data_IF_155339686518
#
_entry.id   IF_155339686518
#
_cell.length_a   1.000
_cell.length_b   1.000
_cell.length_c   1.000
_cell.angle_alpha   90.00
_cell.angle_beta   90.00
_cell.angle_gamma   90.00
#
_symmetry.space_group_name_H-M   'P 1'
#
loop_
_entity.id
_entity.type
_entity.pdbx_description
1 polymer ?
#
# COMPACT_ATOMS: atom_id res chain seq x y z
N UNK A 1 2.91 -20.72 6.15
CA UNK A 1 4.80 -20.45 7.01
C UNK A 1 5.54 -20.02 5.33
N UNK A 2 4.84 -20.68 4.03
CA UNK A 2 5.49 -20.53 2.96
C UNK A 2 6.11 -18.88 2.71
N UNK A 3 5.15 -18.12 3.26
CA UNK A 3 4.90 -16.62 2.41
C UNK A 3 5.96 -15.99 3.51
N UNK A 4 6.38 -16.08 4.33
CA UNK A 4 7.20 -15.55 5.62
C UNK A 4 8.70 -16.04 5.45
N UNK A 5 9.14 -17.18 5.10
CA UNK A 5 9.89 -17.69 4.36
C UNK A 5 10.46 -16.49 3.11
N UNK A 6 9.81 -16.50 2.26
CA UNK A 6 9.97 -15.85 0.99
C UNK A 6 10.58 -14.28 1.46
N UNK A 7 9.36 -13.57 2.68
CA UNK A 7 9.63 -12.53 2.82
C UNK A 7 11.44 -12.57 3.41
N UNK A 8 11.68 -13.03 4.03
CA UNK A 8 13.07 -13.45 4.83
C UNK A 8 13.96 -13.65 3.69
N UNK A 9 13.86 -13.97 2.91
CA UNK A 9 15.03 -14.42 1.65
C UNK A 9 15.27 -13.02 0.73
N UNK A 10 13.92 -12.80 0.93
CA UNK A 10 13.81 -11.29 -0.49
C UNK A 10 14.55 -10.35 0.30
N UNK A 11 14.63 -10.14 1.82
CA UNK A 11 15.22 -8.75 2.76
C UNK A 11 16.65 -9.13 2.86
N UNK A 12 16.69 -10.29 2.77
CA UNK A 12 18.25 -10.91 2.96
C UNK A 12 18.98 -10.41 1.66
N UNK A 13 18.78 -10.82 0.27
CA UNK A 13 19.06 -10.30 -0.87
C UNK A 13 18.41 -9.27 -1.24
N UNK A 14 17.67 -8.41 -0.54
CA UNK A 14 17.64 -6.84 -0.83
C UNK A 14 18.41 -6.01 0.15
N UNK A 15 18.63 -6.88 1.21
CA UNK A 15 19.98 -5.99 2.33
C UNK A 15 21.27 -5.82 1.36
N UNK A 16 21.32 -7.26 0.85
CA UNK A 16 22.90 -7.17 0.03
C UNK A 16 23.35 -6.28 -1.01
N UNK A 17 22.07 -6.46 -1.75
CA UNK A 17 22.08 -5.80 -3.32
C UNK A 17 21.88 -4.25 -3.07
N UNK A 18 21.18 -4.04 -2.30
CA UNK A 18 21.40 -2.30 -2.37
C UNK A 18 22.20 -1.62 -1.01
N UNK A 19 22.92 -2.15 -0.26
CA UNK A 19 23.98 -2.31 1.01
C UNK A 19 23.23 -0.48 1.43
N UNK A 20 23.50 0.03 1.70
CA UNK A 20 23.15 1.86 2.47
C UNK A 20 22.17 2.63 1.42
N UNK A 21 22.08 2.27 0.17
CA UNK A 21 20.87 3.12 -0.69
C UNK A 21 19.84 3.07 -0.32
N UNK A 22 19.08 2.06 1.17
CA UNK A 22 18.03 2.28 1.54
C UNK A 22 17.92 2.38 2.78
N UNK A 23 16.88 2.90 3.24
CA UNK A 23 16.17 2.31 4.89
C UNK A 23 15.40 0.97 4.97
N UNK A 24 15.62 0.34 6.46
CA UNK A 24 15.22 -0.73 6.27
C UNK A 24 13.83 -0.82 6.38
N UNK A 25 13.01 -0.04 6.31
CA UNK A 25 11.50 0.18 6.16
C UNK A 25 11.49 -0.24 4.35
N UNK A 26 12.00 0.47 3.90
CA UNK A 26 12.19 0.23 2.14
C UNK A 26 12.64 -1.04 1.76
N UNK A 27 13.43 -1.69 2.36
CA UNK A 27 13.84 -2.66 2.17
C UNK A 27 12.66 -4.06 2.60
N UNK A 28 11.98 -3.72 3.47
CA UNK A 28 10.78 -4.81 4.05
C UNK A 28 9.86 -4.74 3.49
N UNK A 29 9.48 -3.29 2.69
CA UNK A 29 8.23 -3.22 1.87
C UNK A 29 8.95 -3.96 0.87
N UNK A 30 9.60 -3.53 -0.06
CA UNK A 30 10.21 -4.36 -1.09
C UNK A 30 10.00 -6.03 -0.59
N UNK A 31 10.73 -6.96 0.17
CA UNK A 31 10.75 -8.00 0.73
C UNK A 31 8.79 -8.40 0.69
N UNK A 32 7.96 -7.86 1.33
CA UNK A 32 6.66 -8.41 1.30
C UNK A 32 6.24 -8.20 -0.19
N UNK A 33 6.04 -7.27 -0.97
CA UNK A 33 5.72 -7.15 -2.34
C UNK A 33 6.20 -8.61 -2.99
N UNK A 34 7.52 -8.88 -2.88
CA UNK A 34 8.11 -10.07 -3.25
C UNK A 34 7.47 -11.32 -3.15
N UNK A 35 7.01 -11.58 -1.22
CA UNK A 35 6.14 -12.71 -0.84
C UNK A 35 5.21 -12.83 -1.31
N UNK A 36 4.73 -11.49 -1.56
CA UNK A 36 3.31 -11.75 -1.43
C UNK A 36 3.11 -11.94 -3.31
N UNK A 37 3.75 -11.55 -4.31
CA UNK A 37 3.98 -12.08 -5.65
C UNK A 37 4.07 -13.61 -5.79
N UNK A 38 4.82 -14.07 -4.74
CA UNK A 38 5.33 -15.24 -4.80
C UNK A 38 6.28 -15.20 -5.79
N UNK A 39 7.23 -14.15 -6.05
CA UNK A 39 8.69 -13.99 -6.69
C UNK A 39 9.49 -14.06 -5.65
N UNK A 40 10.33 -14.47 -6.23
CA UNK A 40 11.94 -14.37 -5.63
C UNK A 40 12.66 -13.31 -6.35
N UNK A 41 13.58 -12.67 -5.17
CA UNK A 41 14.41 -11.39 -5.32
C UNK A 41 15.26 -11.85 -5.98
N UNK A 42 15.76 -11.51 -7.42
CA UNK A 42 16.93 -11.43 -7.78
C UNK A 42 17.89 -10.01 -8.12
N UNK A 43 19.15 -10.06 -7.70
CA UNK A 43 19.51 -9.00 -7.88
C UNK A 43 20.11 -8.97 -9.25
N UNK A 44 20.26 -9.66 -9.86
CA UNK A 44 21.30 -9.43 -11.46
C UNK A 44 19.91 -8.95 -12.52
N UNK A 45 18.97 -8.99 -11.82
CA UNK A 45 17.34 -9.15 -12.65
C UNK A 45 17.34 -7.41 -12.58
N UNK A 46 17.28 -7.25 -11.21
CA UNK A 46 16.91 -5.94 -10.64
C UNK A 46 17.59 -4.99 -10.84
N UNK A 47 19.04 -5.51 -11.32
CA UNK A 47 19.69 -4.37 -11.12
C UNK A 47 19.85 -3.69 -12.97
N UNK A 48 19.57 -4.93 -13.81
CA UNK A 48 19.79 -4.98 -14.78
C UNK A 48 17.82 -4.07 -15.02
N UNK A 49 17.47 -4.20 -14.53
CA UNK A 49 15.79 -3.36 -14.62
C UNK A 49 16.58 -1.75 -14.21
N UNK A 50 17.29 -2.14 -13.45
CA UNK A 50 17.58 -0.27 -12.44
C UNK A 50 18.20 0.70 -14.00
N UNK A 51 19.32 -0.53 -14.36
CA UNK A 51 20.03 -0.23 -15.76
C UNK A 51 19.38 0.59 -17.20
N UNK A 52 18.22 -0.49 -17.39
CA UNK A 52 17.31 -0.05 -18.29
C UNK A 52 16.17 1.36 -18.07
N UNK A 53 15.98 1.47 -16.69
CA UNK A 53 14.88 2.84 -16.64
C UNK A 53 15.81 3.81 -16.49
N UNK A 54 17.02 3.99 -16.08
CA UNK A 54 18.05 4.66 -15.89
C UNK A 54 18.13 4.78 -17.78
N UNK A 55 18.31 4.30 -18.66
CA UNK A 55 18.81 4.51 -20.06
C UNK A 55 17.27 5.56 -20.41
N UNK A 56 16.06 4.70 -19.99
CA UNK A 56 14.57 5.41 -20.53
C UNK A 56 14.63 6.81 -19.95
N UNK A 57 14.85 7.22 -18.42
CA UNK A 57 14.06 8.14 -18.43
C UNK A 57 15.18 9.23 -18.39
N UNK A 58 15.19 10.64 -18.09
CA UNK A 58 16.26 11.78 -17.77
C UNK A 58 16.87 11.72 -16.42
N UNK A 59 17.65 12.68 -15.55
CA UNK A 59 18.38 12.47 -14.51
C UNK A 59 17.34 13.50 -13.42
N UNK A 60 16.59 14.30 -13.91
CA UNK A 60 15.11 14.80 -13.12
C UNK A 60 13.84 14.15 -13.32
N UNK A 61 13.75 12.95 -13.67
CA UNK A 61 12.34 12.44 -13.66
C UNK A 61 12.06 11.66 -12.28
N UNK A 62 10.93 11.44 -12.55
CA UNK A 62 9.71 11.40 -11.06
C UNK A 62 10.22 9.80 -10.54
N UNK A 63 10.85 9.08 -11.69
CA UNK A 63 11.11 7.38 -11.76
C UNK A 63 12.81 7.25 -11.31
N UNK A 64 13.36 8.80 -10.79
CA UNK A 64 15.03 8.35 -10.35
C UNK A 64 14.76 8.54 -8.84
N UNK A 65 15.90 8.45 -7.90
CA UNK A 65 16.22 8.48 -6.73
C UNK A 65 15.73 6.79 -5.78
N UNK A 66 15.88 6.89 -4.52
CA UNK A 66 16.03 5.76 -3.39
C UNK A 66 14.37 5.26 -3.67
N UNK A 67 13.14 6.28 -3.86
CA UNK A 67 11.55 5.68 -4.11
C UNK A 67 11.60 4.46 -5.31
N UNK A 68 12.25 5.28 -5.99
CA UNK A 68 12.40 4.26 -7.47
C UNK A 68 12.83 3.00 -7.77
N UNK A 69 13.45 2.49 -6.45
CA UNK A 69 13.69 0.90 -6.10
C UNK A 69 12.65 0.28 -5.80
N UNK A 70 11.72 0.98 -5.07
CA UNK A 70 10.63 0.44 -4.30
C UNK A 70 9.53 0.60 -5.39
N UNK A 71 9.30 1.55 -5.92
CA UNK A 71 8.44 1.13 -7.24
C UNK A 71 8.90 0.54 -8.12
N UNK A 72 10.35 0.52 -8.77
CA UNK A 72 10.91 -0.77 -9.98
C UNK A 72 10.70 -2.05 -8.95
N UNK A 73 10.57 -2.08 -7.69
CA UNK A 73 10.27 -3.50 -7.22
C UNK A 73 9.42 -4.47 -7.29
N UNK A 74 8.61 -3.40 -7.36
CA UNK A 74 6.83 -3.66 -7.77
C UNK A 74 6.64 -4.07 -9.12
N UNK A 75 6.97 -3.23 -10.18
CA UNK A 75 7.41 -4.16 -11.53
C UNK A 75 7.60 -5.55 -11.19
N UNK A 76 9.18 -5.22 -10.70
CA UNK A 76 9.99 -6.07 -11.18
C UNK A 76 9.35 -7.55 -10.34
N UNK A 77 8.37 -8.34 -9.11
CA UNK A 77 8.07 -8.51 -8.27
C UNK A 77 6.73 -9.49 -9.42
N UNK A 78 6.05 -8.14 -9.65
CA UNK A 78 4.42 -8.48 -10.46
C UNK A 78 4.63 -8.90 -12.49
N UNK A 79 5.81 -8.43 -12.82
CA UNK A 79 5.73 -8.92 -14.32
C UNK A 79 7.17 -9.40 -14.45
N UNK A 80 7.00 -10.60 -15.65
CA UNK A 80 8.21 -11.48 -16.07
C UNK A 80 9.22 -10.38 -16.87
N UNK A 81 8.51 -9.98 -18.38
CA UNK A 81 9.63 -8.98 -18.49
C UNK A 81 9.18 -7.40 -18.27
N UNK A 82 9.81 -6.73 -17.14
CA UNK A 82 10.31 -6.21 -17.00
C UNK A 82 10.70 -4.76 -17.29
N UNK A 83 11.14 -5.21 -18.67
CA UNK A 83 11.66 -3.92 -19.87
C UNK A 83 10.26 -3.49 -20.20
N UNK A 84 9.50 -4.37 -20.74
CA UNK A 84 7.95 -3.73 -20.93
C UNK A 84 6.78 -2.86 -19.95
N UNK A 85 7.10 -3.86 -19.07
CA UNK A 85 6.44 -3.22 -17.95
C UNK A 85 6.53 -1.59 -17.60
N UNK A 86 8.39 -1.50 -17.95
CA UNK A 86 8.80 -0.22 -17.28
C UNK A 86 8.30 0.93 -18.74
N UNK A 87 8.37 0.65 -19.96
CA UNK A 87 8.14 1.00 -21.16
C UNK A 87 6.52 1.89 -20.86
N UNK A 88 5.93 0.56 -20.73
CA UNK A 88 4.46 0.50 -20.32
C UNK A 88 4.04 1.68 -19.09
N UNK A 89 4.38 1.63 -17.90
CA UNK A 89 4.50 2.32 -16.86
C UNK A 89 5.01 3.90 -17.18
N UNK A 90 5.71 4.39 -18.15
CA UNK A 90 6.37 5.35 -18.61
C UNK A 90 5.50 6.44 -19.81
N UNK A 91 4.56 4.99 -20.51
CA UNK A 91 3.85 6.13 -21.54
C UNK A 91 2.95 6.28 -20.79
N UNK A 92 2.03 5.16 -19.67
CA UNK A 92 0.67 5.75 -18.81
C UNK A 92 1.05 7.06 -18.21
N UNK A 93 2.31 6.93 -17.31
CA UNK A 93 2.63 8.30 -16.69
C UNK A 93 2.60 9.47 -17.68
N UNK A 94 2.39 9.80 -19.06
CA UNK A 94 2.38 10.47 -19.98
C UNK A 94 0.35 11.02 -19.52
N UNK A 95 -0.19 9.74 -19.36
CA UNK A 95 -1.73 10.42 -19.05
C UNK A 95 -2.01 11.19 -17.84
N UNK A 96 -1.01 11.12 -17.00
CA UNK A 96 -1.08 11.30 -15.45
C UNK A 96 -0.75 13.36 -15.94
N UNK A 97 -0.39 13.65 -16.80
CA UNK A 97 0.02 15.47 -16.91
C UNK A 97 -2.00 16.07 -16.65
N UNK A 98 -1.96 15.87 -15.87
CA UNK A 98 -3.58 16.32 -15.52
C UNK A 98 -3.57 16.82 -14.27
N UNK A 99 -4.67 17.81 -13.98
CA UNK A 99 -4.63 18.76 -12.99
C UNK A 99 -4.07 18.42 -11.49
N UNK A 100 -4.34 17.25 -10.88
CA UNK A 100 -4.70 16.06 -10.06
C UNK A 100 -3.57 15.59 -9.64
N UNK A 101 -2.96 14.66 -11.10
CA UNK A 101 -1.85 14.00 -10.76
C UNK A 101 -0.42 14.64 -11.05
N UNK A 102 -0.73 15.96 -11.30
CA UNK A 102 0.52 16.46 -12.51
C UNK A 102 1.43 16.76 -11.50
N UNK A 103 1.65 16.57 -10.47
CA UNK A 103 2.67 16.86 -9.45
C UNK A 103 2.97 16.13 -8.20
N UNK A 104 1.98 14.83 -8.66
CA UNK A 104 1.62 14.08 -7.34
C UNK A 104 3.09 13.06 -7.35
N UNK A 105 3.92 12.95 -5.97
CA UNK A 105 4.96 12.23 -6.03
C UNK A 105 4.35 10.99 -5.77
N UNK A 106 3.63 10.48 -6.47
CA UNK A 106 2.58 8.91 -6.20
C UNK A 106 2.59 8.41 -8.09
N UNK A 107 3.25 9.74 -8.73
CA UNK A 107 2.66 9.31 -10.34
C UNK A 107 3.57 7.77 -11.02
N UNK A 108 4.69 7.61 -10.17
CA UNK A 108 4.52 6.17 -10.70
C UNK A 108 3.90 5.10 -10.28
N UNK A 109 3.45 5.27 -9.48
CA UNK A 109 2.64 3.95 -8.35
C UNK A 109 1.08 4.26 -9.27
N UNK A 110 0.64 5.35 -9.52
CA UNK A 110 -0.77 5.33 -10.30
C UNK A 110 -0.23 4.94 -11.64
N UNK A 111 0.81 4.85 -12.32
CA UNK A 111 1.20 4.81 -14.03
C UNK A 111 0.99 3.13 -13.56
N UNK A 112 1.55 2.65 -12.44
CA UNK A 112 1.84 0.81 -12.42
C UNK A 112 -0.07 0.49 -12.73
N UNK A 113 -0.59 1.44 -11.55
CA UNK A 113 -2.31 0.86 -11.55
C UNK A 113 -2.51 0.94 -12.83
N UNK A 114 -2.16 1.76 -14.03
CA UNK A 114 -3.26 2.28 -14.84
C UNK A 114 -2.31 0.58 -15.85
N UNK A 115 -1.13 -0.12 -16.02
CA UNK A 115 -0.81 -1.04 -16.70
C UNK A 115 -2.05 -2.69 -16.84
N UNK A 116 -2.44 -2.53 -17.89
CA UNK A 116 -3.61 -3.58 -18.43
C UNK A 116 -4.75 -3.25 -17.93
N UNK A 117 -5.32 -1.79 -17.94
CA UNK A 117 -6.51 -1.18 -17.58
C UNK A 117 -7.24 -0.57 -18.92
N UNK A 118 -8.49 -1.15 -19.18
CA UNK A 118 -8.81 -1.09 -19.92
C UNK A 118 -9.40 0.57 -20.14
N UNK A 119 -9.62 1.59 -21.19
CA UNK A 119 -9.51 2.87 -21.15
C UNK A 119 -8.89 3.73 -19.89
N UNK A 120 -7.64 3.72 -19.80
CA UNK A 120 -7.06 4.51 -18.63
C UNK A 120 -7.80 6.00 -18.43
N UNK A 121 -7.54 7.13 -19.90
CA UNK A 121 -7.88 8.06 -19.57
C UNK A 121 -9.12 8.08 -18.99
N UNK A 122 -10.16 7.28 -18.91
CA UNK A 122 -11.86 7.17 -18.74
C UNK A 122 -11.66 7.21 -17.48
N UNK A 123 -10.87 5.76 -16.57
CA UNK A 123 -10.49 5.64 -15.35
C UNK A 123 -9.73 6.98 -14.81
N UNK A 124 -9.09 7.10 -15.16
CA UNK A 124 -8.43 8.43 -14.50
C UNK A 124 -9.68 9.89 -13.94
N UNK A 125 -10.00 9.83 -15.20
CA UNK A 125 -11.29 10.86 -14.85
C UNK A 125 -11.96 10.77 -14.27
N UNK A 126 -12.61 9.62 -14.06
CA UNK A 126 -13.62 8.91 -12.92
C UNK A 126 -12.59 8.65 -11.27
N UNK A 127 -11.84 8.20 -11.31
CA UNK A 127 -11.16 8.83 -10.25
C UNK A 127 -10.57 10.12 -9.83
N UNK A 128 -10.59 11.24 -10.14
CA UNK A 128 -10.54 12.53 -10.52
C UNK A 128 -11.80 12.94 -9.67
N UNK A 129 -13.10 12.57 -10.27
CA UNK A 129 -14.78 13.04 -9.68
C UNK A 129 -14.36 12.35 -8.37
N UNK A 130 -14.42 11.10 -8.62
CA UNK A 130 -14.10 10.40 -7.09
C UNK A 130 -13.73 10.69 -5.65
N UNK A 131 -12.59 11.52 -6.24
CA UNK A 131 -11.09 11.91 -5.47
C UNK A 131 -11.94 13.36 -4.99
N UNK A 132 -12.73 13.76 -5.96
CA UNK A 132 -13.28 15.07 -5.50
C UNK A 132 -14.39 15.26 -4.17
N UNK A 133 -14.88 14.02 -4.18
CA UNK A 133 -16.15 13.36 -3.23
C UNK A 133 -15.27 13.49 -2.31
N UNK A 134 -14.47 12.92 -1.99
CA UNK A 134 -13.54 12.02 -0.92
C UNK A 134 -13.42 14.00 -0.29
N UNK A 135 -12.64 14.67 -0.34
CA UNK A 135 -12.35 15.95 -0.39
C UNK A 135 -13.40 16.84 -0.11
N UNK A 136 -14.76 16.46 -0.70
CA UNK A 136 -16.14 17.25 -0.24
C UNK A 136 -16.48 16.66 0.88
N UNK A 137 -16.46 15.50 1.51
CA UNK A 137 -16.86 14.64 2.63
C UNK A 137 -16.07 15.06 3.50
N UNK A 138 -14.63 14.79 2.90
CA UNK A 138 -14.04 14.35 4.26
C UNK A 138 -12.68 15.59 3.96
N UNK A 139 -12.81 16.90 3.93
CA UNK A 139 -12.21 17.88 3.76
C UNK A 139 -10.08 17.51 4.12
N UNK A 140 -10.51 17.73 5.45
CA UNK A 140 -9.63 17.61 6.68
C UNK A 140 -8.36 15.58 6.60
N UNK A 141 -9.15 15.08 6.36
CA UNK A 141 -8.39 13.64 5.79
C UNK A 141 -7.89 13.34 4.57
N UNK A 142 -8.51 13.79 3.78
CA UNK A 142 -8.29 13.50 2.33
C UNK A 142 -7.39 13.87 1.97
N UNK A 143 -6.19 13.02 1.93
CA UNK A 143 -4.89 13.10 1.35
C UNK A 143 -4.35 13.11 -0.07
N UNK A 144 -3.26 13.35 -0.88
CA UNK A 144 -2.81 13.44 -2.57
C UNK A 144 -3.17 11.73 -2.89
N UNK A 145 -2.87 11.17 -1.44
CA UNK A 145 -2.96 9.33 -1.67
C UNK A 145 -4.22 8.65 -1.93
N UNK A 146 -5.29 9.54 -1.50
CA UNK A 146 -6.62 9.02 -1.80
C UNK A 146 -6.85 9.03 -3.37
N UNK A 147 -5.81 9.58 -4.08
CA UNK A 147 -5.77 9.77 -5.78
C UNK A 147 -5.50 8.17 -6.10
N UNK A 148 -5.45 7.15 -5.37
CA UNK A 148 -4.32 5.56 -5.28
C UNK A 148 -5.38 4.64 -5.17
N UNK A 149 -6.85 5.41 -4.19
CA UNK A 149 -7.72 4.65 -3.23
C UNK A 149 -8.98 5.15 -4.85
N UNK A 150 -9.11 6.30 -5.23
CA UNK A 150 -10.32 6.43 -5.99
C UNK A 150 -9.75 5.75 -7.84
N UNK A 151 -8.59 5.67 -7.84
CA UNK A 151 -8.33 4.61 -8.87
C UNK A 151 -8.74 3.52 -8.95
N UNK A 152 -8.23 2.55 -7.84
CA UNK A 152 -8.19 1.15 -7.59
C UNK A 152 -9.74 0.97 -7.63
N UNK A 153 -10.45 1.88 -6.85
CA UNK A 153 -11.95 1.98 -6.68
C UNK A 153 -13.01 1.56 -8.09
N UNK A 154 -12.20 2.60 -9.20
CA UNK A 154 -13.49 3.02 -10.25
C UNK A 154 -12.92 1.99 -10.99
N UNK A 155 -12.04 1.01 -11.00
CA UNK A 155 -11.26 -0.06 -11.79
C UNK A 155 -12.40 -1.31 -10.98
N UNK A 156 -12.45 -1.19 -10.16
CA UNK A 156 -13.44 -2.56 -9.26
C UNK A 156 -14.69 -2.54 -9.51
N UNK A 157 -15.28 -0.83 -9.89
CA UNK A 157 -16.76 -1.06 -9.69
C UNK A 157 -16.92 0.35 -10.60
N UNK A 158 -17.73 -0.06 -11.74
CA UNK A 158 -18.96 0.78 -12.37
C UNK A 158 -19.49 2.11 -12.32
N UNK A 159 -20.32 1.48 -11.08
CA UNK A 159 -21.14 3.07 -10.59
C UNK A 159 -20.53 3.38 -9.53
N UNK A 160 -20.27 4.48 -9.47
CA UNK A 160 -19.64 5.46 -8.95
C UNK A 160 -20.57 6.20 -7.65
N UNK A 161 -22.19 6.37 -7.85
CA UNK A 161 -22.72 6.49 -6.67
C UNK A 161 -23.50 5.47 -5.95
N UNK A 162 -23.44 4.24 -5.82
CA UNK A 162 -23.96 3.27 -5.13
C UNK A 162 -22.41 2.92 -4.23
N UNK A 163 -21.43 3.30 -5.04
CA UNK A 163 -19.81 2.82 -4.41
C UNK A 163 -19.50 4.08 -3.15
N UNK A 164 -19.85 5.12 -3.49
CA UNK A 164 -19.84 6.52 -2.76
C UNK A 164 -20.51 6.82 -1.31
N UNK A 165 -21.78 5.74 -2.11
CA UNK A 165 -22.94 5.46 -0.40
C UNK A 165 -22.17 4.65 0.12
N UNK A 166 -21.66 3.21 -0.22
CA UNK A 166 -21.38 2.68 0.56
C UNK A 166 -19.82 2.85 0.72
N UNK A 167 -18.96 3.55 0.91
CA UNK A 167 -17.75 4.19 1.52
C UNK A 167 -18.54 4.87 2.75
N UNK A 168 -19.53 5.78 2.30
CA UNK A 168 -19.85 6.59 3.80
C UNK A 168 -20.35 5.78 4.27
N UNK A 169 -20.96 4.62 4.15
CA UNK A 169 -21.96 3.94 5.24
C UNK A 169 -21.10 3.19 5.85
N UNK A 170 -19.83 2.59 5.40
CA UNK A 170 -18.65 2.35 6.29
C UNK A 170 -17.82 3.13 7.45
N UNK A 171 -17.95 4.44 6.77
CA UNK A 171 -16.67 5.35 7.17
C UNK A 171 -18.00 5.62 8.35
N UNK A 172 -19.29 6.01 8.54
CA UNK A 172 -20.30 6.25 9.34
C UNK A 172 -20.39 5.47 10.72
N UNK A 173 -20.22 3.75 9.98
CA UNK A 173 -20.21 2.84 11.21
C UNK A 173 -18.56 2.48 11.88
N UNK A 174 -17.60 3.33 11.38
CA UNK A 174 -16.47 3.37 12.06
C UNK A 174 -15.89 4.53 12.77
N UNK A 175 -16.80 5.54 12.44
CA UNK A 175 -15.97 6.65 12.87
C UNK A 175 -16.52 7.18 14.45
N UNK A 176 -17.16 6.19 15.24
CA UNK A 176 -17.84 6.23 16.52
C UNK A 176 -16.86 4.89 17.43
N UNK A 177 -15.79 4.67 16.68
CA UNK A 177 -15.51 2.81 16.88
C UNK A 177 -14.01 2.96 16.95
N UNK A 178 -13.21 3.35 16.05
CA UNK A 178 -11.74 3.93 15.68
C UNK A 178 -11.83 5.49 15.61
N UNK A 179 -10.25 5.77 15.98
CA UNK A 179 -9.58 7.41 15.66
C UNK A 179 -9.93 7.86 14.67
N UNK A 180 -10.78 8.76 14.18
CA UNK A 180 -10.63 9.81 13.23
C UNK A 180 -9.26 10.12 12.41
N UNK A 181 -8.88 9.69 11.27
CA UNK A 181 -7.80 9.46 10.51
C UNK A 181 -8.02 9.24 8.88
N UNK A 182 -6.37 9.87 8.49
CA UNK A 182 -6.71 9.43 6.74
C UNK A 182 -6.79 7.68 6.84
N UNK A 183 -5.68 6.56 7.67
CA UNK A 183 -6.14 5.38 7.57
C UNK A 183 -7.17 4.87 7.99
N UNK A 184 -8.21 5.62 8.55
CA UNK A 184 -9.72 5.42 9.04
C UNK A 184 -10.66 5.32 7.66
N UNK A 185 -10.50 6.74 6.65
CA UNK A 185 -10.91 6.80 5.88
C UNK A 185 -10.56 5.62 4.60
N UNK A 186 -9.11 5.74 4.64
CA UNK A 186 -8.72 4.27 3.75
C UNK A 186 -9.46 3.01 4.10
N UNK A 187 -9.54 2.54 5.51
CA UNK A 187 -10.53 1.52 5.53
C UNK A 187 -12.09 1.42 5.08
N UNK A 188 -12.42 2.55 5.59
CA UNK A 188 -13.77 2.84 4.95
C UNK A 188 -13.49 2.50 3.23
N UNK A 189 -13.08 2.59 2.40
CA UNK A 189 -12.67 2.53 1.01
C UNK A 189 -12.10 1.13 0.25
N UNK A 190 -11.48 0.52 1.39
CA UNK A 190 -10.66 -1.40 1.44
C UNK A 190 -12.09 -1.82 1.97
N UNK A 191 -12.91 -1.44 2.60
CA UNK A 191 -14.12 -2.66 3.06
C UNK A 191 -15.42 -2.53 1.74
N UNK A 192 -15.27 -1.71 0.81
CA UNK A 192 -16.15 -1.70 0.02
C UNK A 192 -16.36 -3.41 -0.75
N UNK A 193 -14.74 -3.95 -0.77
CA UNK A 193 -14.33 -4.82 -1.86
C UNK A 193 -14.77 -5.78 -0.42
N UNK A 194 -15.30 -5.99 0.52
CA UNK A 194 -16.51 -6.98 1.10
C UNK A 194 -17.51 -7.04 0.27
N UNK A 195 -17.70 -8.61 -0.11
CA UNK A 195 -18.86 -9.21 -0.82
C UNK A 195 -20.26 -8.65 0.61
N UNK A 196 -20.25 -8.81 1.85
CA UNK A 196 -21.30 -8.59 2.87
C UNK A 196 -21.58 -7.28 2.90
N UNK A 197 -22.60 -6.99 3.89
CA UNK A 197 -23.02 -5.88 4.32
C UNK A 197 -22.08 -4.76 4.87
N UNK A 198 -22.11 -3.45 4.91
CA UNK A 198 -21.27 -2.60 5.81
C UNK A 198 -21.25 -3.32 6.87
N UNK A 199 -22.28 -3.38 7.65
CA UNK A 199 -22.64 -3.54 8.93
C UNK A 199 -21.77 -4.83 9.44
N UNK A 200 -21.61 -6.26 8.63
CA UNK A 200 -20.97 -7.10 8.45
C UNK A 200 -19.73 -6.80 8.43
N UNK A 201 -18.99 -6.01 7.80
CA UNK A 201 -17.62 -5.73 7.15
C UNK A 201 -17.18 -5.07 7.81
N UNK A 202 -17.83 -4.44 8.86
CA UNK A 202 -17.66 -3.17 10.29
C UNK A 202 -17.28 -4.21 10.96
N UNK A 203 -18.17 -5.26 11.15
CA UNK A 203 -18.57 -5.93 12.73
C UNK A 203 -17.19 -7.27 12.56
N UNK A 204 -16.86 -7.99 11.29
CA UNK A 204 -15.77 -8.91 10.88
C UNK A 204 -14.06 -8.01 11.60
N UNK A 205 -14.02 -6.57 10.69
CA UNK A 205 -13.03 -5.74 10.94
C UNK A 205 -12.39 -5.55 12.43
N UNK A 206 -13.79 -4.98 13.14
CA UNK A 206 -13.70 -4.90 14.90
C UNK A 206 -13.49 -6.57 15.59
N UNK A 207 -14.05 -7.24 15.18
CA UNK A 207 -14.02 -9.21 15.52
C UNK A 207 -12.22 -9.36 15.45
N UNK A 208 -11.55 -9.69 14.44
CA UNK A 208 -10.46 -9.17 14.04
C UNK A 208 -9.48 -8.54 15.20
N UNK A 209 -9.86 -6.84 15.34
CA UNK A 209 -9.17 -6.10 15.79
C UNK A 209 -9.11 -6.63 17.71
N UNK A 210 -10.34 -6.67 18.23
CA UNK A 210 -10.65 -7.71 19.70
C UNK A 210 -9.75 -8.85 19.84
N UNK A 211 -10.16 -9.77 18.62
CA UNK A 211 -9.03 -11.32 18.54
C UNK A 211 -7.69 -11.00 18.78
N UNK A 212 -7.14 -10.57 18.09
CA UNK A 212 -6.21 -9.90 18.11
C UNK A 212 -5.15 -9.20 19.54
N UNK A 213 -6.17 -8.33 20.03
CA UNK A 213 -5.95 -7.90 21.29
C UNK A 213 -5.96 -8.27 22.55
N UNK A 214 -6.38 -9.86 22.45
CA UNK A 214 -6.72 -10.84 23.42
C UNK A 214 -5.60 -11.75 23.49
N UNK A 215 -4.69 -11.80 22.51
CA UNK A 215 -3.41 -12.35 22.03
C UNK A 215 -2.04 -11.51 22.21
N UNK A 216 -2.47 -9.95 23.27
CA UNK A 216 -1.80 -9.34 22.95
C UNK A 216 -1.15 -8.05 21.92
N UNK A 217 -1.61 -8.84 20.31
CA UNK A 217 -0.97 -8.09 19.54
C UNK A 217 -1.82 -6.34 19.48
N UNK A 218 -1.47 -5.40 19.43
CA UNK A 218 -2.09 -4.00 19.65
C UNK A 218 -1.79 -3.33 18.28
N UNK A 219 -3.65 -3.14 18.20
CA UNK A 219 -4.00 -2.73 16.37
C UNK A 219 -4.00 -1.51 16.55
N UNK A 220 -3.02 -0.33 16.33
CA UNK A 220 -3.04 1.34 16.00
C UNK A 220 -3.36 1.47 14.66
N UNK A 221 -3.56 2.79 14.55
CA UNK A 221 -3.63 3.44 13.27
C UNK A 221 -3.27 2.93 12.18
N UNK A 222 -2.13 2.96 12.12
CA UNK A 222 -1.00 2.54 10.71
C UNK A 222 -1.18 0.91 10.68
N UNK A 223 -1.65 0.28 11.01
CA UNK A 223 -2.14 -1.38 10.58
C UNK A 223 -3.51 -1.39 10.39
N UNK A 224 -4.38 -0.37 10.19
CA UNK A 224 -5.90 -0.68 10.33
C UNK A 224 -6.03 -1.05 8.48
N UNK A 225 -5.36 -0.57 7.59
CA UNK A 225 -5.73 -0.87 6.43
C UNK A 225 -5.31 -2.35 6.19
N UNK A 226 -4.17 -2.70 6.40
CA UNK A 226 -3.54 -3.70 6.45
C UNK A 226 -4.73 -5.04 7.32
N UNK A 227 -4.81 -4.22 8.29
CA UNK A 227 -6.40 -5.26 8.79
C UNK A 227 -7.62 -5.53 8.28
N UNK A 228 -8.30 -4.32 7.19
CA UNK A 228 -9.49 -4.08 6.04
C UNK A 228 -9.19 -5.01 5.47
N UNK A 229 -7.97 -5.39 5.13
CA UNK A 229 -7.63 -6.21 3.88
C UNK A 229 -8.00 -7.79 4.32
N UNK A 230 -7.21 -7.71 5.41
CA UNK A 230 -7.17 -9.09 5.89
C UNK A 230 -8.53 -9.61 6.73
N UNK A 231 -9.59 -9.03 7.07
CA UNK A 231 -10.51 -8.81 7.49
C UNK A 231 -11.87 -9.26 6.05
N UNK A 232 -11.40 -8.78 4.96
CA UNK A 232 -12.05 -8.73 3.38
C UNK A 232 -11.56 -10.54 2.74
N UNK A 233 -10.74 -10.80 2.82
CA UNK A 233 -10.52 -12.10 2.27
C UNK A 233 -10.74 -13.06 3.65
N UNK A 234 -10.42 -13.09 4.66
CA UNK A 234 -10.71 -13.92 5.80
C UNK A 234 -11.54 -13.42 7.29
N UNK A 235 -12.56 -14.52 7.66
CA UNK A 235 -13.12 -14.54 9.01
C UNK A 235 -11.78 -14.41 9.83
N UNK A 236 -11.86 -14.18 11.28
CA UNK A 236 -10.97 -14.92 12.17
C UNK A 236 -11.29 -16.03 12.37
N UNK A 237 -10.30 -16.53 12.35
CA UNK A 237 -10.17 -17.89 12.95
C UNK A 237 -8.50 -18.19 13.48
N UNK A 238 -8.89 -19.38 14.44
CA UNK A 238 -7.34 -20.03 14.88
C UNK A 238 -5.78 -20.01 14.66
N UNK A 239 -6.17 -20.56 13.69
CA UNK A 239 -5.10 -21.02 12.41
C UNK A 239 -4.44 -19.27 12.17
N UNK A 240 -5.42 -18.44 11.31
CA UNK A 240 -4.51 -17.04 10.83
C UNK A 240 -4.41 -16.33 12.35
N UNK A 241 -4.90 -16.48 13.26
CA UNK A 241 -4.41 -15.66 14.41
C UNK A 241 -2.91 -15.92 14.75
N UNK A 242 -2.92 -17.57 14.99
CA UNK A 242 -1.88 -18.40 15.32
C UNK A 242 -0.89 -17.89 14.50
N UNK A 243 -1.26 -18.21 12.94
CA UNK A 243 0.09 -17.40 12.01
C UNK A 243 0.61 -16.31 11.97
N UNK A 244 -0.46 -15.07 12.74
CA UNK A 244 0.14 -13.89 12.81
C UNK A 244 0.91 -13.78 14.02
N UNK A 245 0.67 -14.56 15.19
CA UNK A 245 1.39 -14.16 16.13
C UNK A 245 2.71 -15.21 16.13
N UNK A 246 3.07 -15.77 15.15
CA UNK A 246 4.51 -16.48 14.78
C UNK A 246 5.11 -15.39 14.41
N UNK A 247 4.74 -15.07 13.29
CA UNK A 247 5.18 -13.92 12.16
C UNK A 247 5.99 -12.82 12.96
N UNK A 248 4.74 -12.32 14.00
CA UNK A 248 5.24 -11.00 14.74
C UNK A 248 6.28 -11.47 15.57
N UNK A 249 6.39 -12.35 16.17
CA UNK A 249 7.14 -12.87 17.75
C UNK A 249 8.55 -13.25 16.38
N UNK A 250 8.71 -13.91 15.59
CA UNK A 250 9.86 -14.20 14.68
C UNK A 250 10.62 -13.02 14.25
N UNK A 251 9.46 -11.75 13.98
CA UNK A 251 10.25 -10.32 13.72
C UNK A 251 10.49 -9.78 14.82
N UNK A 252 10.20 -9.92 16.30
CA UNK A 252 10.57 -9.21 17.10
C UNK A 252 11.85 -9.93 17.45
N UNK A 253 11.95 -11.34 17.96
CA UNK A 253 13.00 -12.01 18.04
C UNK A 253 14.23 -11.24 17.28
N UNK A 254 13.97 -11.40 15.75
CA UNK A 254 15.18 -10.89 14.82
C UNK A 254 15.87 -9.67 15.22
N UNK A 255 14.74 -8.91 15.41
CA UNK A 255 15.34 -7.20 16.07
C UNK A 255 15.23 -6.82 17.31
N UNK A 256 15.86 -6.97 17.77
CA UNK A 256 15.06 -6.81 19.21
C UNK A 256 15.29 -5.26 19.86
N UNK A 257 15.12 -3.89 19.01
CA UNK A 257 15.44 -2.60 19.41
C UNK A 257 14.11 -1.97 18.52
N UNK A 258 13.92 -1.65 17.55
CA UNK A 258 12.97 -1.31 16.78
C UNK A 258 11.59 -1.87 15.83
N UNK A 259 10.99 -2.82 16.36
CA UNK A 259 9.70 -3.46 16.29
C UNK A 259 8.69 -2.57 15.74
N UNK A 260 8.75 -1.64 14.89
CA UNK A 260 7.59 -1.39 14.31
C UNK A 260 6.59 -1.44 13.22
N UNK A 261 7.21 -3.02 12.54
CA UNK A 261 7.06 -3.19 11.65
C UNK A 261 6.14 -4.37 11.35
N UNK A 262 6.71 -5.40 12.44
CA UNK A 262 5.70 -7.24 12.59
C UNK A 262 4.91 -7.24 12.50
N UNK A 263 3.63 -6.17 13.25
CA UNK A 263 2.44 -6.29 12.70
C UNK A 263 1.66 -6.17 11.32
N UNK A 264 2.33 -5.13 10.99
CA UNK A 264 1.62 -4.80 9.56
C UNK A 264 2.41 -5.62 8.08
N UNK A 265 3.64 -5.99 8.49
CA UNK A 265 4.11 -7.57 7.72
C UNK A 265 3.18 -8.84 7.89
N UNK A 266 3.16 -9.08 9.08
CA UNK A 266 1.91 -10.16 9.32
C UNK A 266 0.51 -9.86 9.01
N UNK A 267 0.04 -9.12 9.20
CA UNK A 267 -1.09 -9.02 8.70
C UNK A 267 -1.27 -9.29 7.11
N UNK A 268 -0.39 -8.41 6.57
CA UNK A 268 -0.21 -8.16 4.75
C UNK A 268 -0.12 -9.67 4.09
N UNK A 269 0.98 -10.62 4.71
CA UNK A 269 1.52 -12.13 4.72
C UNK A 269 0.26 -12.95 4.33
N UNK A 270 -0.07 -12.80 5.84
CA UNK A 270 -1.08 -13.84 5.59
C UNK A 270 -2.60 -13.62 5.30
N UNK A 271 -2.92 -12.41 4.87
CA UNK A 271 -3.80 -11.75 4.10
C UNK A 271 -3.83 -12.16 2.98
N UNK A 272 -2.46 -11.94 2.09
CA UNK A 272 -2.27 -12.25 0.66
C UNK A 272 -2.15 -14.06 0.39
N UNK A 273 -2.03 -14.81 1.66
CA UNK A 273 -2.07 -16.21 1.77
C UNK A 273 -3.39 -16.36 1.26
N UNK A 274 -4.54 -15.89 1.38
CA UNK A 274 -5.78 -15.71 1.66
C UNK A 274 -6.68 -15.18 -0.05
N UNK A 275 -5.55 -14.68 -0.47
CA UNK A 275 -6.67 -13.45 -1.67
C UNK A 275 -6.45 -15.31 -2.93
N UNK A 276 -7.90 -15.22 -3.32
CA UNK A 276 -8.21 -16.36 -4.55
C UNK A 276 -8.65 -15.76 -5.56
N UNK A 277 -9.11 -14.34 -5.52
CA UNK A 277 -9.80 -13.65 -6.89
C UNK A 277 -8.79 -12.29 -6.95
N UNK A 278 -9.10 -11.87 -8.58
CA UNK A 278 -8.43 -10.65 -9.44
C UNK A 278 -8.50 -9.40 -8.68
N UNK A 279 -9.58 -9.14 -8.22
CA UNK A 279 -10.40 -8.34 -7.49
C UNK A 279 -9.87 -7.94 -5.81
N UNK A 280 -9.37 -8.79 -4.93
CA UNK A 280 -8.46 -8.77 -3.95
C UNK A 280 -7.30 -8.66 -4.17
N UNK A 281 -6.88 -8.90 -6.04
CA UNK A 281 -4.95 -8.67 -6.01
C UNK A 281 -5.11 -7.45 -6.37
N UNK A 282 -6.00 -6.70 -6.99
CA UNK A 282 -6.15 -5.29 -6.95
C UNK A 282 -6.24 -4.34 -6.26
N UNK A 283 -7.38 -4.70 -5.15
CA UNK A 283 -7.47 -4.05 -3.69
C UNK A 283 -5.47 -4.56 -3.53
N UNK A 284 -5.27 -5.33 -3.13
CA UNK A 284 -3.85 -5.70 -2.51
C UNK A 284 -2.86 -5.00 -2.59
N UNK A 285 -2.38 -4.86 -4.16
CA UNK A 285 -1.47 -3.90 -5.17
C UNK A 285 -2.08 -2.34 -4.51
N UNK A 286 -3.41 -2.12 -4.65
CA UNK A 286 -3.84 -0.66 -4.44
C UNK A 286 -3.36 -0.38 -2.95
N UNK A 287 -3.53 -0.99 -1.94
CA UNK A 287 -3.68 -1.08 -0.34
C UNK A 287 -2.20 -0.87 0.23
N UNK A 288 -0.76 -2.02 -0.69
CA UNK A 288 0.20 -1.82 -0.63
C UNK A 288 0.95 -0.15 -1.52
N UNK A 289 0.19 0.09 -2.07
CA UNK A 289 0.74 1.42 -2.80
C UNK A 289 0.62 2.61 -2.11
N UNK A 290 -0.87 2.47 -1.79
CA UNK A 290 -1.09 3.43 -0.80
C UNK A 290 -0.66 3.59 0.66
N UNK A 291 -0.56 2.22 1.42
CA UNK A 291 0.71 2.40 2.67
C UNK A 291 2.03 2.80 2.35
N UNK A 292 2.47 2.87 1.52
CA UNK A 292 3.97 3.11 1.05
C UNK A 292 4.14 5.03 0.83
N UNK A 293 2.94 5.28 0.27
CA UNK A 293 2.55 6.69 0.00
C UNK A 293 2.51 7.10 1.40
N UNK A 294 1.66 6.52 2.43
CA UNK A 294 1.14 7.41 3.55
C UNK A 294 2.52 7.48 4.67
N UNK A 295 3.75 6.22 4.48
CA UNK A 295 4.68 5.98 5.61
C UNK A 295 5.61 7.39 4.69
N UNK A 296 5.85 7.76 3.34
CA UNK A 296 6.56 8.52 2.66
C UNK A 296 6.04 9.79 2.94
N UNK A 297 5.03 10.50 3.08
CA UNK A 297 4.15 11.99 3.52
C UNK A 297 4.94 11.99 4.83
N UNK A 298 4.49 11.26 6.09
CA UNK A 298 4.91 11.12 7.40
C UNK A 298 6.81 11.43 7.32
N UNK A 299 7.57 10.54 6.73
CA UNK A 299 8.69 10.52 6.65
C UNK A 299 9.13 12.21 6.13
N UNK A 300 8.20 12.45 5.79
CA UNK A 300 8.58 14.30 4.82
C UNK A 300 8.13 15.14 5.65
N UNK A 301 6.88 15.07 6.56
CA UNK A 301 6.43 15.59 7.60
C UNK A 301 7.34 16.00 8.87
N UNK A 302 7.90 14.71 8.98
CA UNK A 302 8.63 14.92 10.46
C UNK A 302 10.53 15.40 9.61
N UNK A 303 10.67 15.18 8.67
CA UNK A 303 11.95 15.94 8.34
C UNK A 303 11.57 17.71 8.84
N UNK A 304 10.40 18.01 7.67
CA UNK A 304 10.08 19.25 7.68
C UNK A 304 10.00 19.89 9.22
N UNK A 305 9.46 19.27 9.93
CA UNK A 305 9.21 19.81 11.32
C UNK A 305 10.59 20.02 12.34
N UNK A 306 11.78 19.29 12.08
CA UNK A 306 12.94 19.25 12.35
C UNK A 306 13.51 20.29 11.84
N UNK A 307 12.99 20.59 10.04
CA UNK A 307 13.89 21.74 9.56
C UNK A 307 13.05 23.36 10.45
N UNK A 308 12.15 23.25 10.59
CA UNK A 308 11.57 24.44 11.34
C UNK A 308 12.21 24.37 12.05
N UNK A 309 11.97 23.23 13.52
CA UNK A 309 12.79 23.63 14.58
C UNK A 309 14.11 24.09 15.06
N UNK A 310 14.78 23.86 14.14
CA UNK A 310 16.18 24.71 14.21
C UNK A 310 16.55 26.11 13.67
N UNK A 311 15.19 26.22 12.79
CA UNK A 311 15.27 27.13 11.65
C UNK A 311 14.44 28.71 13.11
N UNK A 312 13.63 27.83 13.98
CA UNK A 312 13.28 28.61 15.01
C UNK A 312 14.43 28.66 16.44
N UNK A 313 15.26 28.40 16.39
CA UNK A 313 16.28 28.01 17.34
C UNK A 313 17.64 29.11 16.82
N UNK A 314 17.71 29.33 15.89
CA UNK A 314 18.62 30.25 15.53
C UNK A 314 18.09 32.14 15.00
N UNK A 315 17.18 32.33 15.93
CA UNK A 315 16.62 34.11 16.52
C UNK A 315 17.28 34.29 17.83
#
# INVERSE_FOLDING_TARGET
>A
MTRYERYVEALEAIKTATKWELTDDFRRLMAVHYAIHDTPFEASRFSNARDVLKQKTKMFSKFRGSQNLVWLSFLDAKYEDIGTAIDEALRLDTLLDRKHFRFSSLRPFLANQLINVEEPDRRLDEATELYQTFKRHHPWLTSEEDLLSALVLVQAFDDIIDLNERIEQHYALLKGRLPKSNELQLVSHLLTFSESSPEEAVSRLLTWKSQLDEVHISIRREHLPALALLSIVTEPNTSAIHAIQEIVGAEKDKQRWFNTHSVLIALQLVAAERITNEASDLLLHGTFAHLLAMQQAATAATTAAVIASTSSTTN
#
